data_IF_120233093893
#
_entry.id   IF_120233093893
#
_cell.length_a   1.000
_cell.length_b   1.000
_cell.length_c   1.000
_cell.angle_alpha   90.00
_cell.angle_beta   90.00
_cell.angle_gamma   90.00
#
_symmetry.space_group_name_H-M   'P 1'
#
loop_
_entity.id
_entity.type
_entity.pdbx_description
1 polymer ?
#
# COMPACT_ATOMS: atom_id res chain seq x y z
N UNK A 1 -37.10 -35.54 -66.33
CA UNK A 1 -35.90 -35.17 -66.60
C UNK A 1 -35.93 -33.25 -66.12
N UNK A 2 -34.97 -32.76 -65.58
CA UNK A 2 -34.22 -32.85 -64.36
C UNK A 2 -33.27 -31.44 -63.43
N UNK A 3 -33.28 -31.80 -62.69
CA UNK A 3 -32.03 -31.33 -61.87
C UNK A 3 -32.30 -29.79 -61.66
N UNK A 4 -32.25 -29.13 -60.52
CA UNK A 4 -31.53 -29.52 -59.62
C UNK A 4 -30.58 -28.23 -58.71
N UNK A 5 -30.33 -28.32 -56.94
CA UNK A 5 -29.45 -27.31 -56.35
C UNK A 5 -30.07 -25.81 -56.05
N UNK A 6 -29.95 -25.55 -55.06
CA UNK A 6 -29.40 -25.80 -53.94
C UNK A 6 -28.45 -24.50 -53.23
N UNK A 7 -28.59 -23.88 -52.82
CA UNK A 7 -28.47 -23.00 -51.56
C UNK A 7 -26.78 -22.64 -51.97
N UNK A 8 -26.64 -21.20 -52.30
CA UNK A 8 -25.31 -20.13 -51.99
C UNK A 8 -24.77 -20.27 -50.11
N UNK A 9 -23.69 -20.44 -50.21
CA UNK A 9 -23.22 -20.08 -49.14
C UNK A 9 -22.19 -18.98 -49.03
N UNK A 10 -22.19 -18.31 -47.86
CA UNK A 10 -20.78 -17.39 -47.70
C UNK A 10 -21.56 -15.92 -48.05
N UNK A 11 -22.06 -15.51 -46.60
CA UNK A 11 -21.16 -14.42 -46.00
C UNK A 11 -21.93 -14.31 -44.76
N UNK A 12 -21.37 -15.07 -43.86
CA UNK A 12 -20.88 -14.45 -42.20
C UNK A 12 -19.71 -14.08 -41.84
N UNK A 13 -20.21 -12.68 -41.22
CA UNK A 13 -19.57 -11.93 -40.67
C UNK A 13 -18.79 -12.47 -39.83
N UNK A 14 -17.04 -12.03 -40.24
CA UNK A 14 -15.93 -12.11 -38.86
C UNK A 14 -15.64 -10.60 -38.28
N UNK A 15 -16.15 -9.88 -37.96
CA UNK A 15 -15.91 -8.84 -37.02
C UNK A 15 -15.46 -9.70 -35.62
N UNK A 16 -14.10 -9.86 -35.67
CA UNK A 16 -13.86 -10.56 -34.63
C UNK A 16 -13.90 -8.96 -33.63
N UNK A 17 -14.88 -9.30 -32.79
CA UNK A 17 -15.10 -8.47 -31.76
C UNK A 17 -13.62 -9.17 -30.46
N UNK A 18 -12.76 -8.69 -30.35
CA UNK A 18 -11.67 -8.76 -29.44
C UNK A 18 -12.48 -7.55 -28.48
N UNK A 19 -13.27 -8.00 -27.66
CA UNK A 19 -13.84 -7.40 -25.98
C UNK A 19 -12.82 -7.83 -25.35
N UNK A 20 -11.29 -6.76 -25.24
CA UNK A 20 -10.75 -7.19 -24.29
C UNK A 20 -11.70 -6.47 -23.24
N UNK A 21 -12.45 -6.92 -22.77
CA UNK A 21 -13.12 -6.40 -21.07
C UNK A 21 -12.12 -5.25 -20.28
N UNK A 22 -12.26 -4.08 -20.83
CA UNK A 22 -11.97 -2.67 -20.27
C UNK A 22 -12.86 -2.92 -18.89
N UNK A 23 -11.70 -3.62 -17.89
CA UNK A 23 -12.96 -3.43 -16.74
C UNK A 23 -13.02 -1.60 -16.16
N UNK A 24 -13.85 -1.51 -16.05
CA UNK A 24 -14.14 0.24 -15.79
C UNK A 24 -13.29 1.10 -15.02
N UNK A 25 -12.80 2.07 -14.97
CA UNK A 25 -11.79 2.53 -14.63
C UNK A 25 -12.12 2.67 -12.80
N UNK A 26 -10.80 2.48 -12.08
CA UNK A 26 -11.59 2.48 -10.27
C UNK A 26 -11.53 3.64 -9.90
N UNK A 27 -12.35 3.36 -9.56
CA UNK A 27 -12.68 4.93 -9.06
C UNK A 27 -11.76 5.37 -7.66
N UNK A 28 -11.52 6.82 -7.20
CA UNK A 28 -11.23 6.65 -5.89
C UNK A 28 -12.02 6.45 -4.37
N UNK A 29 -13.03 6.50 -4.95
CA UNK A 29 -14.29 5.80 -3.91
C UNK A 29 -13.99 4.52 -3.81
N UNK A 30 -14.00 4.02 -4.79
CA UNK A 30 -13.10 2.08 -4.65
C UNK A 30 -12.20 2.20 -4.04
N UNK A 31 -10.95 2.93 -4.55
CA UNK A 31 -9.96 2.31 -3.66
C UNK A 31 -9.94 2.67 -2.33
N UNK A 32 -10.55 3.96 -1.86
CA UNK A 32 -10.91 4.11 -0.40
C UNK A 32 -11.49 2.64 0.57
N UNK A 33 -12.32 2.20 -0.23
CA UNK A 33 -13.04 1.26 -0.08
C UNK A 33 -12.42 0.02 0.27
N UNK A 34 -11.50 -0.08 -0.64
CA UNK A 34 -10.58 -1.29 -0.33
C UNK A 34 -9.62 -1.37 0.13
N UNK A 35 -9.16 0.43 0.76
CA UNK A 35 -8.04 0.17 1.37
C UNK A 35 -7.83 -0.92 2.57
N UNK A 36 -8.77 -0.68 2.96
CA UNK A 36 -9.04 -1.29 5.04
C UNK A 36 -8.76 -2.68 4.85
N UNK A 37 -8.80 -3.72 3.57
CA UNK A 37 -8.89 -4.73 3.18
C UNK A 37 -7.61 -5.33 3.02
N UNK A 38 -6.75 -4.33 2.06
CA UNK A 38 -5.15 -4.28 1.43
C UNK A 38 -4.64 -3.69 2.88
N UNK A 39 -4.75 -2.88 3.79
CA UNK A 39 -3.87 -2.96 4.76
C UNK A 39 -4.04 -3.86 5.97
N UNK A 40 -5.05 -4.64 5.93
CA UNK A 40 -5.34 -5.54 6.85
C UNK A 40 -4.36 -7.09 6.45
N UNK A 41 -4.59 -7.09 5.76
CA UNK A 41 -4.06 -7.93 4.56
C UNK A 41 -2.08 -7.95 5.06
N UNK A 42 -2.10 -6.61 4.29
CA UNK A 42 -0.53 -6.15 4.80
C UNK A 42 0.12 -6.85 5.93
N UNK A 43 -0.93 -5.83 7.06
CA UNK A 43 -0.81 -6.04 7.97
C UNK A 43 0.24 -7.80 8.84
N UNK A 44 -1.16 -8.23 7.95
CA UNK A 44 -0.92 -9.90 8.74
C UNK A 44 0.19 -10.62 7.80
N UNK A 45 0.27 -10.19 6.60
CA UNK A 45 1.91 -10.64 6.00
C UNK A 45 2.81 -10.40 6.64
N UNK A 46 3.09 -8.61 6.85
CA UNK A 46 3.82 -8.39 7.51
C UNK A 46 4.33 -8.69 8.73
N UNK A 47 3.17 -8.63 10.05
CA UNK A 47 3.35 -9.25 10.86
C UNK A 47 4.27 -10.91 11.21
N UNK A 48 3.28 -11.44 10.19
CA UNK A 48 3.95 -13.28 10.35
C UNK A 48 5.65 -13.33 9.63
N UNK A 49 5.65 -12.37 8.82
CA UNK A 49 7.46 -12.27 8.51
C UNK A 49 8.15 -11.89 9.64
N UNK A 50 8.14 -10.96 10.52
CA UNK A 50 8.96 -10.66 11.12
C UNK A 50 8.55 -11.43 12.86
N UNK A 51 7.69 -12.45 12.78
CA UNK A 51 7.66 -13.74 13.84
C UNK A 51 8.84 -14.86 13.37
N UNK A 52 8.70 -15.19 11.71
CA UNK A 52 9.62 -15.70 11.42
C UNK A 52 11.32 -15.54 11.19
N UNK A 53 11.54 -14.01 11.16
CA UNK A 53 12.91 -13.24 11.28
C UNK A 53 13.59 -13.68 12.53
N UNK A 54 14.56 -13.85 12.49
CA UNK A 54 15.93 -14.14 13.36
C UNK A 54 16.32 -12.64 13.59
N UNK A 55 15.39 -12.20 14.81
CA UNK A 55 15.45 -11.09 15.10
C UNK A 55 14.35 -10.85 16.57
N UNK A 56 14.49 -9.19 16.61
CA UNK A 56 14.01 -8.77 17.99
C UNK A 56 12.48 -9.09 17.40
N UNK A 57 11.37 -10.16 18.27
CA UNK A 57 10.29 -10.10 17.40
C UNK A 57 9.39 -9.25 17.76
N UNK A 58 8.38 -8.80 17.23
CA UNK A 58 6.83 -8.01 17.39
C UNK A 58 6.12 -8.28 18.82
N UNK A 59 5.62 -7.68 19.34
CA UNK A 59 4.82 -7.85 20.95
C UNK A 59 3.26 -8.66 20.16
N UNK A 60 3.06 -9.63 20.97
CA UNK A 60 1.76 -10.65 20.53
C UNK A 60 0.53 -9.85 20.59
N UNK A 61 0.14 -8.68 19.96
CA UNK A 61 -0.73 -8.26 19.70
C UNK A 61 -2.37 -9.05 19.15
N UNK A 62 -3.59 -9.29 20.15
CA UNK A 62 -3.88 -9.89 19.64
C UNK A 62 -5.39 -9.43 18.55
N UNK A 63 -5.14 -8.42 18.10
CA UNK A 63 -6.21 -8.04 17.21
C UNK A 63 -5.18 -8.25 15.66
N UNK A 64 -4.24 -8.06 15.60
CA UNK A 64 -3.53 -8.49 14.45
C UNK A 64 -3.45 -10.30 14.45
N UNK A 65 -3.45 -10.62 15.45
CA UNK A 65 -3.56 -12.49 15.40
C UNK A 65 -4.71 -12.49 15.01
N UNK A 66 -6.21 -12.47 15.43
CA UNK A 66 -6.82 -12.73 15.01
C UNK A 66 -7.58 -12.07 13.18
N UNK A 67 -6.56 -11.13 12.78
CA UNK A 67 -7.01 -11.25 11.25
C UNK A 67 -6.87 -12.61 10.65
N UNK A 68 -8.11 -12.59 9.73
CA UNK A 68 -8.16 -14.25 8.65
C UNK A 68 -8.41 -13.14 7.36
N UNK A 69 -7.39 -12.78 6.94
CA UNK A 69 -7.78 -12.43 5.67
C UNK A 69 -8.06 -13.34 4.44
N UNK A 70 -8.83 -13.47 3.22
CA UNK A 70 -9.48 -13.93 2.65
C UNK A 70 -8.24 -14.42 1.40
N UNK A 71 -7.51 -15.60 1.85
CA UNK A 71 -6.67 -15.76 0.49
C UNK A 71 -6.90 -16.01 -1.09
N UNK A 72 -8.21 -16.49 -1.17
CA UNK A 72 -8.87 -16.33 -2.19
C UNK A 72 -9.47 -14.71 -2.75
N UNK A 73 -9.49 -13.95 -2.32
CA UNK A 73 -9.43 -12.39 -2.57
C UNK A 73 -8.37 -11.62 -3.17
N UNK A 74 -8.39 -11.03 -3.98
CA UNK A 74 -7.37 -10.43 -4.50
C UNK A 74 -6.94 -9.42 -4.07
N UNK A 75 -8.04 -8.61 -3.41
CA UNK A 75 -6.80 -7.54 -2.48
C UNK A 75 -5.94 -8.23 -1.50
N UNK A 76 -5.76 -9.21 -1.18
CA UNK A 76 -5.29 -10.18 0.00
C UNK A 76 -4.08 -10.12 -0.23
N UNK A 77 -3.86 -10.81 -2.06
CA UNK A 77 -2.62 -10.81 -2.44
C UNK A 77 -1.89 -9.44 -2.60
N UNK A 78 -2.52 -8.42 -3.13
CA UNK A 78 -1.94 -7.03 -2.88
C UNK A 78 -1.52 -7.10 -2.04
N UNK A 79 -2.01 -6.88 -0.27
CA UNK A 79 -1.60 -6.32 0.98
C UNK A 79 -0.27 -7.30 0.90
N UNK A 80 -0.50 -8.85 0.62
CA UNK A 80 1.10 -9.84 0.35
C UNK A 80 2.23 -9.38 0.18
N UNK A 81 1.71 -8.64 -1.64
CA UNK A 81 3.20 -8.41 -2.33
C UNK A 81 3.45 -7.06 -1.73
N UNK A 82 2.29 -6.50 -1.32
CA UNK A 82 3.11 -4.62 -1.00
C UNK A 82 4.12 -4.44 0.57
N UNK A 83 3.44 -5.96 1.47
CA UNK A 83 4.16 -6.58 2.58
C UNK A 83 5.81 -6.95 2.39
N UNK A 84 5.64 -7.36 0.72
CA UNK A 84 6.98 -8.43 0.71
C UNK A 84 7.71 -7.41 0.08
N UNK A 85 7.06 -6.63 -0.66
CA UNK A 85 8.51 -5.52 -1.48
C UNK A 85 8.57 -3.78 -0.05
N UNK A 86 7.44 -4.03 0.83
CA UNK A 86 7.87 -3.23 2.19
C UNK A 86 8.68 -3.95 2.74
N UNK A 87 9.39 -4.86 2.84
CA UNK A 87 10.02 -5.71 3.87
C UNK A 87 11.51 -4.70 4.21
N UNK A 88 11.70 -4.53 2.47
CA UNK A 88 13.35 -4.21 2.27
C UNK A 88 13.30 -2.74 2.35
N UNK A 89 11.83 -1.31 2.55
CA UNK A 89 11.84 -0.50 2.74
C UNK A 89 12.14 -0.12 4.42
N UNK A 90 11.30 -1.23 5.01
CA UNK A 90 11.21 -0.97 6.25
C UNK A 90 12.67 -1.84 7.25
N UNK A 91 13.44 -2.48 6.41
CA UNK A 91 14.74 -2.88 7.34
C UNK A 91 15.75 -1.91 7.05
N UNK A 92 15.40 -0.99 5.96
CA UNK A 92 16.46 0.41 5.59
C UNK A 92 15.82 1.62 6.90
N UNK A 93 14.67 1.49 6.82
CA UNK A 93 14.43 2.82 7.56
C UNK A 93 13.83 2.14 9.04
N UNK A 94 13.58 1.14 9.79
CA UNK A 94 12.77 0.49 10.94
C UNK A 94 13.74 0.96 11.86
N UNK A 95 14.65 1.55 12.16
CA UNK A 95 15.54 2.30 13.44
C UNK A 95 15.07 3.10 13.67
N UNK A 96 15.06 4.24 12.14
CA UNK A 96 14.28 5.59 12.11
C UNK A 96 12.97 5.96 12.85
N UNK A 97 11.61 4.73 12.29
CA UNK A 97 10.41 4.64 12.87
C UNK A 97 10.70 4.46 13.93
N UNK A 98 11.32 3.52 14.39
CA UNK A 98 11.31 3.69 15.95
C UNK A 98 11.52 4.19 17.24
N UNK A 99 12.89 5.02 16.56
CA UNK A 99 13.38 6.26 17.30
C UNK A 99 12.30 7.65 17.12
N UNK A 100 11.78 7.58 15.88
CA UNK A 100 10.56 8.35 15.79
C UNK A 100 9.24 8.43 16.71
N UNK A 101 8.94 7.02 16.97
CA UNK A 101 7.74 6.50 17.45
C UNK A 101 8.11 6.43 18.92
N UNK A 102 9.22 6.12 19.31
CA UNK A 102 9.90 5.98 20.81
C UNK A 102 9.67 7.47 21.86
N UNK A 103 9.90 8.68 20.39
CA UNK A 103 9.82 10.04 21.15
C UNK A 103 8.43 10.62 21.24
N UNK A 104 7.61 9.60 20.87
CA UNK A 104 6.25 9.99 20.37
C UNK A 104 4.97 9.73 21.62
N UNK A 105 4.69 10.94 22.88
CA UNK A 105 3.72 10.29 23.70
C UNK A 105 2.50 10.01 23.21
N UNK A 106 2.47 8.89 22.35
CA UNK A 106 1.37 8.96 21.56
C UNK A 106 -0.09 8.67 22.31
N UNK A 107 -1.13 8.81 22.60
CA UNK A 107 -2.54 8.74 23.07
C UNK A 107 -3.42 8.67 22.14
N UNK A 108 -4.63 8.26 22.24
CA UNK A 108 -5.57 7.70 21.19
C UNK A 108 -6.31 9.01 20.90
N UNK A 109 -5.92 10.10 21.41
CA UNK A 109 -6.76 11.74 21.38
C UNK A 109 -5.70 12.02 20.20
N UNK A 110 -4.92 11.97 20.62
CA UNK A 110 -3.53 12.85 19.30
C UNK A 110 -2.49 12.01 18.22
N UNK A 111 -2.55 10.27 18.17
CA UNK A 111 -2.73 9.51 17.07
C UNK A 111 -2.84 9.89 15.91
N UNK A 112 -4.22 10.52 15.73
CA UNK A 112 -4.38 11.12 14.63
C UNK A 112 -3.94 12.33 13.63
N UNK A 113 -3.55 12.97 14.59
CA UNK A 113 -3.00 14.24 14.42
C UNK A 113 -1.68 13.99 14.28
N UNK A 114 -0.55 13.40 14.59
CA UNK A 114 0.63 12.76 14.41
C UNK A 114 0.65 12.30 13.28
N UNK A 115 -0.55 10.79 13.36
CA UNK A 115 -0.16 10.16 11.92
C UNK A 115 -0.44 11.12 10.76
N UNK A 116 -1.44 12.31 10.38
CA UNK A 116 -1.63 12.84 9.48
C UNK A 116 -0.47 13.81 9.59
N UNK A 117 0.41 14.62 10.24
CA UNK A 117 1.84 15.12 10.38
C UNK A 117 2.88 14.42 9.42
N UNK A 118 3.21 13.34 9.85
CA UNK A 118 4.23 12.21 9.13
C UNK A 118 3.56 12.05 7.63
N UNK A 119 2.27 11.52 7.51
CA UNK A 119 1.72 11.06 6.50
C UNK A 119 1.98 12.03 5.51
N UNK A 120 1.58 13.78 6.24
CA UNK A 120 1.96 14.94 4.74
C UNK A 120 3.21 15.02 4.65
N UNK A 121 4.13 14.74 5.41
CA UNK A 121 5.66 14.92 5.41
C UNK A 121 6.46 14.22 4.13
N UNK A 122 5.52 12.69 4.25
CA UNK A 122 6.19 11.64 3.91
C UNK A 122 5.47 12.03 2.15
N UNK A 123 4.29 12.87 2.16
CA UNK A 123 3.85 13.14 0.83
C UNK A 123 4.27 14.52 0.03
N UNK A 124 4.99 14.71 0.76
CA UNK A 124 5.08 16.91 0.40
C UNK A 124 5.78 17.00 -0.98
N UNK A 125 6.56 15.69 -1.35
CA UNK A 125 7.27 16.19 -2.66
C UNK A 125 6.58 14.61 -3.69
N UNK A 126 5.52 14.70 -3.37
CA UNK A 126 4.86 13.79 -4.52
C UNK A 126 4.15 12.56 -4.07
N UNK A 127 3.51 11.94 -4.75
CA UNK A 127 2.76 10.64 -4.88
C UNK A 127 3.71 9.57 -5.71
N UNK A 128 4.13 8.09 -4.78
CA UNK A 128 4.12 7.15 -5.24
C UNK A 128 4.21 6.03 -4.59
N UNK A 129 4.21 4.65 -5.48
CA UNK A 129 4.17 3.40 -5.20
C UNK A 129 5.16 3.24 -3.37
N UNK A 130 6.47 3.36 -3.96
CA UNK A 130 7.05 3.54 -2.59
C UNK A 130 6.71 4.26 -1.10
N UNK A 131 6.30 5.45 -1.45
CA UNK A 131 5.69 6.49 -0.46
C UNK A 131 4.16 5.47 0.18
N UNK A 132 3.60 5.35 -0.95
CA UNK A 132 1.99 4.38 -0.13
C UNK A 132 2.52 3.14 0.69
N UNK A 133 3.73 2.72 0.22
CA UNK A 133 4.12 1.55 0.49
C UNK A 133 4.38 1.61 2.56
N UNK A 134 5.14 3.14 2.42
CA UNK A 134 6.20 3.75 3.52
C UNK A 134 4.88 4.06 4.44
N UNK A 135 3.76 4.21 3.95
CA UNK A 135 2.58 5.12 4.87
C UNK A 135 1.72 3.59 5.65
N UNK A 136 1.58 2.46 4.82
CA UNK A 136 1.19 1.54 5.23
C UNK A 136 1.89 0.75 6.47
N UNK A 137 3.55 0.64 6.14
CA UNK A 137 4.24 0.42 6.89
C UNK A 137 4.31 1.21 8.25
N UNK A 138 4.11 2.65 8.40
CA UNK A 138 3.94 3.76 9.50
C UNK A 138 2.84 3.49 10.33
N UNK A 139 1.60 2.89 9.43
CA UNK A 139 0.65 2.41 10.05
C UNK A 139 0.16 1.24 10.81
N UNK A 140 0.97 0.25 10.39
CA UNK A 140 1.53 -1.01 10.99
C UNK A 140 2.71 -0.79 12.32
N UNK A 141 3.53 0.19 11.95
CA UNK A 141 4.43 -0.06 13.40
C UNK A 141 3.95 1.04 13.98
N UNK A 142 2.84 2.04 13.83
CA UNK A 142 1.91 2.78 14.79
C UNK A 142 1.43 1.88 15.43
N UNK A 143 0.67 1.34 15.07
CA UNK A 143 -0.36 0.10 15.40
C UNK A 143 0.56 -0.77 16.83
N UNK A 144 1.77 -1.40 16.07
CA UNK A 144 2.28 -2.65 17.43
C UNK A 144 2.99 -1.54 18.26
N UNK A 145 3.41 -0.05 18.25
CA UNK A 145 3.85 0.58 19.17
C UNK A 145 2.53 1.33 20.48
N UNK A 146 1.14 1.66 19.84
CA UNK A 146 0.28 1.96 20.21
C UNK A 146 -0.28 0.52 21.88
N UNK A 147 0.02 -0.02 20.59
CA UNK A 147 -0.42 -2.03 21.86
C UNK A 147 0.55 -2.30 22.90
N UNK A 148 1.95 -1.80 22.59
CA UNK A 148 3.05 -1.76 23.70
C UNK A 148 2.79 -0.73 24.53
N UNK A 149 2.39 0.31 24.37
CA UNK A 149 1.71 1.53 25.64
C UNK A 149 0.35 1.18 26.49
N UNK A 150 0.08 -0.57 25.78
CA UNK A 150 -1.48 -0.45 26.47
C UNK A 150 -2.19 -0.52 26.02
N UNK A 151 -2.50 0.24 24.73
CA UNK A 151 -4.02 0.66 23.95
C UNK A 151 -4.51 -0.37 22.97
N UNK A 152 -5.58 -0.91 22.95
CA UNK A 152 -5.86 -2.42 22.28
C UNK A 152 -7.37 -1.81 21.42
N UNK A 153 -7.46 -2.74 20.38
CA UNK A 153 -8.35 -1.84 19.15
C UNK A 153 -7.68 -0.89 18.47
N UNK A 154 -6.91 -0.95 18.11
CA UNK A 154 -6.36 0.57 17.76
C UNK A 154 -6.27 0.15 16.23
N UNK A 155 -6.00 -1.03 15.64
CA UNK A 155 -5.93 -1.50 14.29
C UNK A 155 -6.82 -0.69 13.23
N UNK A 156 -7.72 -1.45 13.77
CA UNK A 156 -9.27 -0.96 13.00
C UNK A 156 -9.43 0.87 12.68
N UNK A 157 -8.43 1.70 13.95
CA UNK A 157 -8.41 2.81 13.79
C UNK A 157 -7.73 3.38 13.10
N UNK A 158 -6.52 2.84 12.89
CA UNK A 158 -5.88 3.27 11.56
C UNK A 158 -6.09 2.93 10.46
N UNK A 159 -6.61 1.80 10.23
CA UNK A 159 -7.21 1.73 8.45
C UNK A 159 -8.07 3.11 8.20
N UNK A 160 -8.79 3.23 9.14
CA UNK A 160 -9.55 4.50 9.33
C UNK A 160 -8.82 5.81 8.85
N UNK A 161 -7.58 5.49 9.62
CA UNK A 161 -6.78 7.29 9.55
C UNK A 161 -5.93 6.87 8.17
N UNK A 162 -5.62 5.92 7.35
CA UNK A 162 -4.90 5.73 5.57
C UNK A 162 -6.29 5.81 4.78
N UNK A 163 -7.39 5.56 5.27
CA UNK A 163 -8.18 5.54 4.10
C UNK A 163 -9.05 7.38 3.80
N UNK A 164 -8.65 8.16 5.12
CA UNK A 164 -9.20 9.44 5.17
C UNK A 164 -8.19 10.20 4.94
N UNK A 165 -6.81 9.88 5.32
CA UNK A 165 -5.57 10.20 4.50
C UNK A 165 -4.99 10.61 2.96
N UNK A 166 -5.90 9.12 2.66
CA UNK A 166 -5.44 9.01 0.97
C UNK A 166 -6.78 9.74 -0.05
N UNK A 167 -7.66 10.05 0.39
CA UNK A 167 -9.14 10.86 0.13
C UNK A 167 -8.91 12.05 0.25
N UNK A 168 -8.71 12.52 1.48
CA UNK A 168 -8.10 13.80 1.89
C UNK A 168 -7.15 14.45 0.80
N UNK A 169 -6.12 13.96 0.37
CA UNK A 169 -4.72 14.56 -0.31
C UNK A 169 -4.61 13.89 -1.61
N UNK A 170 -5.74 13.23 -2.33
CA UNK A 170 -5.69 12.61 -3.97
C UNK A 170 -5.07 11.58 -3.99
N UNK A 171 -4.45 11.08 -2.97
CA UNK A 171 -3.64 9.52 -3.44
C UNK A 171 -4.66 8.31 -3.57
N UNK A 172 -5.56 8.48 -2.76
CA UNK A 172 -6.69 7.31 -3.55
C UNK A 172 -7.09 7.91 -5.24
N UNK A 173 -7.66 9.01 -5.43
CA UNK A 173 -7.27 9.40 -7.13
C UNK A 173 -5.98 8.49 -7.62
N UNK A 174 -4.99 9.49 -7.47
CA UNK A 174 -3.32 8.86 -8.20
C UNK A 174 -3.92 7.30 -7.77
N UNK A 175 -3.82 6.42 -6.72
CA UNK A 175 -3.90 4.88 -7.00
C UNK A 175 -5.04 4.78 -8.34
N UNK A 176 -6.14 4.98 -8.38
CA UNK A 176 -7.10 4.59 -9.00
C UNK A 176 -6.64 5.18 -10.50
N UNK A 177 -5.72 6.18 -10.70
CA UNK A 177 -4.98 6.29 -11.79
C UNK A 177 -3.85 5.42 -12.18
N UNK A 178 -3.48 4.82 -11.51
CA UNK A 178 -2.57 3.41 -11.33
C UNK A 178 -3.28 2.34 -12.43
N UNK A 179 -4.56 2.12 -12.10
CA UNK A 179 -5.56 1.39 -12.39
C UNK A 179 -6.02 0.63 -10.57
N UNK A 180 -5.59 1.19 -9.69
CA UNK A 180 -6.49 0.85 -8.53
C UNK A 180 -5.61 0.37 -7.76
N UNK A 181 -5.84 -0.73 -6.59
CA UNK A 181 -5.12 -1.57 -5.71
C UNK A 181 -4.09 -2.79 -6.45
N UNK A 182 -5.19 -3.26 -7.13
CA UNK A 182 -4.75 -4.55 -8.26
C UNK A 182 -3.16 -4.11 -9.15
N UNK A 183 -2.96 -2.81 -9.76
CA UNK A 183 -2.09 -2.36 -10.10
C UNK A 183 -1.02 -2.83 -8.98
N UNK A 184 -0.87 -2.97 -7.98
CA UNK A 184 0.19 -2.93 -7.31
C UNK A 184 0.94 -4.53 -7.12
N UNK A 185 0.50 -5.72 -7.70
CA UNK A 185 0.62 -6.98 -8.05
C UNK A 185 1.75 -7.02 -9.45
N UNK A 186 1.64 -5.56 -9.99
CA UNK A 186 2.99 -5.34 -11.33
C UNK A 186 4.10 -4.89 -10.93
N UNK A 187 3.94 -4.52 -9.36
CA UNK A 187 5.10 -4.07 -8.88
C UNK A 187 6.57 -4.66 -8.79
N UNK A 188 7.42 -4.45 -9.57
CA UNK A 188 8.65 -5.33 -9.44
C UNK A 188 9.29 -4.61 -8.04
N UNK A 189 10.08 -5.78 -7.34
CA UNK A 189 10.90 -5.68 -6.49
C UNK A 189 11.72 -4.74 -6.87
N UNK A 190 12.51 -5.26 -8.33
CA UNK A 190 13.77 -4.50 -8.79
C UNK A 190 13.73 -3.00 -9.14
N UNK A 191 12.21 -2.92 -9.71
CA UNK A 191 11.77 -1.44 -10.19
C UNK A 191 11.52 -0.53 -8.91
N UNK A 192 11.30 -1.04 -7.43
CA UNK A 192 10.99 -0.26 -6.26
C UNK A 192 12.25 0.07 -5.77
N UNK A 193 13.44 -1.42 -5.70
CA UNK A 193 14.77 -1.30 -5.37
C UNK A 193 15.61 0.38 -6.09
N UNK A 194 15.63 0.47 -7.66
CA UNK A 194 15.94 1.68 -8.00
C UNK A 194 14.81 3.13 -7.12
N UNK A 195 13.92 2.76 -7.14
CA UNK A 195 12.99 3.63 -7.10
C UNK A 195 13.64 4.41 -5.48
N UNK A 196 13.69 3.34 -4.52
CA UNK A 196 14.20 3.61 -3.09
C UNK A 196 15.81 4.29 -3.05
N UNK A 197 16.47 3.45 -4.22
CA UNK A 197 18.17 4.18 -4.19
C UNK A 197 17.93 5.35 -4.92
N UNK A 198 17.31 5.92 -5.37
CA UNK A 198 17.35 7.15 -6.67
C UNK A 198 16.38 8.13 -5.05
N UNK A 199 15.20 7.91 -4.85
CA UNK A 199 14.50 8.85 -3.30
C UNK A 199 15.70 9.11 -2.53
N UNK A 200 16.25 8.08 -1.90
CA UNK A 200 18.07 8.45 -1.13
C UNK A 200 19.03 9.13 -1.93
N UNK A 201 18.98 9.29 -3.15
CA UNK A 201 20.36 9.91 -3.46
C UNK A 201 19.87 11.44 -3.68
N UNK A 202 18.17 11.51 -3.95
CA UNK A 202 17.45 12.91 -4.23
C UNK A 202 17.98 13.50 -2.75
N UNK A 203 17.12 12.79 -1.49
CA UNK A 203 17.00 13.54 0.08
C UNK A 203 18.65 13.82 0.27
N UNK A 204 19.42 12.85 -0.04
CA UNK A 204 21.01 13.20 0.26
C UNK A 204 21.47 14.76 -0.33
N UNK A 205 20.87 14.29 -1.87
CA UNK A 205 21.35 15.70 -2.32
C UNK A 205 20.60 17.09 -2.06
N UNK A 206 19.46 16.98 -1.43
CA UNK A 206 18.35 17.93 -1.17
C UNK A 206 19.27 18.42 0.47
N UNK A 207 19.65 17.20 1.27
CA UNK A 207 20.19 17.36 2.24
C UNK A 207 21.96 18.40 2.27
N UNK A 208 22.54 17.82 1.20
CA UNK A 208 24.05 18.26 1.00
C UNK A 208 23.63 20.02 0.41
N UNK A 209 22.83 20.11 -0.42
CA UNK A 209 22.65 21.65 -0.73
C UNK A 209 22.04 22.63 0.40
N UNK A 210 21.04 21.95 1.27
CA UNK A 210 21.12 22.63 2.59
C UNK A 210 21.56 23.08 3.55
N UNK A 211 22.80 21.90 3.83
CA UNK A 211 23.26 22.03 4.35
C UNK A 211 24.90 23.08 3.91
N UNK A 212 25.37 23.21 2.60
CA UNK A 212 26.39 23.52 2.21
C UNK A 212 26.43 24.92 1.48
N UNK A 213 24.76 25.15 0.81
CA UNK A 213 24.76 26.53 0.24
C UNK A 213 23.63 27.25 0.75
N UNK A 214 23.04 26.69 2.09
CA UNK A 214 22.17 28.20 2.58
C UNK A 214 22.66 28.72 3.74
N UNK A 215 24.18 28.56 3.88
CA UNK A 215 24.52 29.75 4.72
C UNK A 215 24.96 31.04 4.11
#
# INVERSE_FOLDING_TARGET
>A
MATGGGDDPLKNGSQNENNSEELPPSTEEHVVQETEEVFCSFVFFRYNQEMEEEGEKPPLDPEIMALQPDKNNQLCRVGQQLAIIGDDINRRYDLKFKRMLSQLALTPENAYNYFCKVAKSLFDSGINWGRVIALLSFGYRLALHVFQQGITGFLTRIARFICDFLLRNRIAQWIAQQGGWVAALELDNVYLKYMIVLLGVVLLGQFVVKRFFSS
#
